data_IF_945855117976
#
_entry.id   IF_945855117976
#
_cell.length_a   1.000
_cell.length_b   1.000
_cell.length_c   1.000
_cell.angle_alpha   90.00
_cell.angle_beta   90.00
_cell.angle_gamma   90.00
#
_symmetry.space_group_name_H-M   'P 1'
#
loop_
_entity.id
_entity.type
_entity.pdbx_description
1 polymer ?
#
# COMPACT_ATOMS: atom_id res chain seq x y z
N UNK A 1 6.73 -16.57 -19.44
CA UNK A 1 5.22 -16.28 -19.52
C UNK A 1 4.19 -16.34 -18.74
N UNK A 2 4.81 -16.80 -17.52
CA UNK A 2 3.60 -16.91 -16.63
C UNK A 2 3.54 -15.69 -15.67
N UNK A 3 4.31 -14.71 -15.84
CA UNK A 3 3.53 -13.09 -15.41
C UNK A 3 2.59 -12.55 -16.12
N UNK A 4 2.80 -12.73 -17.75
CA UNK A 4 1.51 -12.15 -18.84
C UNK A 4 0.38 -12.62 -18.52
N UNK A 5 0.32 -14.13 -17.93
CA UNK A 5 -0.81 -15.17 -18.15
C UNK A 5 -1.27 -14.44 -16.71
N UNK A 6 -0.89 -14.32 -15.36
CA UNK A 6 -1.42 -13.94 -14.18
C UNK A 6 -1.77 -12.14 -14.14
N UNK A 7 -0.81 -11.27 -14.57
CA UNK A 7 -1.63 -10.18 -15.38
C UNK A 7 -2.99 -9.99 -15.56
N UNK A 8 -2.89 -10.60 -17.23
CA UNK A 8 -4.21 -11.00 -17.99
C UNK A 8 -5.48 -11.82 -17.26
N UNK A 9 -5.26 -12.51 -16.60
CA UNK A 9 -6.22 -13.09 -15.11
C UNK A 9 -6.50 -12.41 -14.61
N UNK A 10 -5.76 -11.57 -13.75
CA UNK A 10 -5.99 -10.58 -12.73
C UNK A 10 -7.09 -9.05 -13.58
N UNK A 11 -6.33 -8.82 -14.45
CA UNK A 11 -7.47 -7.49 -15.36
C UNK A 11 -8.65 -8.61 -15.69
N UNK A 12 -9.23 -9.70 -16.12
CA UNK A 12 -10.67 -10.19 -16.56
C UNK A 12 -10.89 -10.28 -15.16
N UNK A 13 -10.60 -10.55 -14.38
CA UNK A 13 -10.91 -10.45 -13.22
C UNK A 13 -11.99 -9.37 -12.34
N UNK A 14 -10.75 -8.81 -12.35
CA UNK A 14 -11.04 -7.43 -11.92
C UNK A 14 -12.67 -6.52 -13.06
N UNK A 15 -12.35 -6.67 -13.82
CA UNK A 15 -13.20 -6.20 -15.07
C UNK A 15 -14.89 -7.01 -14.98
N UNK A 16 -14.52 -8.13 -14.38
CA UNK A 16 -15.98 -8.90 -13.70
C UNK A 16 -16.76 -8.29 -12.92
N UNK A 17 -16.35 -7.46 -11.73
CA UNK A 17 -16.10 -7.37 -10.94
C UNK A 17 -16.14 -6.02 -10.50
N UNK A 18 -16.44 -5.26 -11.67
CA UNK A 18 -16.60 -3.87 -12.07
C UNK A 18 -18.16 -3.75 -12.51
N UNK A 19 -19.40 -3.77 -11.35
CA UNK A 19 -20.14 -3.20 -11.49
C UNK A 19 -20.49 -1.41 -11.26
N UNK A 20 -20.24 -0.75 -11.91
CA UNK A 20 -19.85 0.70 -11.81
C UNK A 20 -21.47 1.24 -12.74
N UNK A 21 -22.89 0.51 -12.14
CA UNK A 21 -24.10 1.21 -12.43
C UNK A 21 -24.13 2.29 -11.32
N UNK A 22 -24.10 3.32 -11.77
CA UNK A 22 -24.08 4.92 -11.23
C UNK A 22 -25.51 4.82 -11.23
N UNK A 23 -26.33 4.25 -10.31
CA UNK A 23 -27.76 4.26 -9.74
C UNK A 23 -28.34 3.46 -8.19
N UNK A 24 -27.37 3.02 -7.53
CA UNK A 24 -28.05 2.68 -6.13
C UNK A 24 -27.22 2.87 -5.62
N UNK A 25 -27.32 3.77 -4.96
CA UNK A 25 -27.45 4.47 -3.25
C UNK A 25 -28.17 3.79 -2.78
N UNK A 26 -28.27 2.72 -2.30
CA UNK A 26 -28.92 1.95 -1.05
C UNK A 26 -27.54 2.53 0.27
N UNK A 27 -28.05 3.94 0.69
CA UNK A 27 -28.24 4.38 1.41
C UNK A 27 -28.72 3.60 3.18
N UNK A 28 -28.85 2.11 2.89
CA UNK A 28 -29.62 1.63 4.20
C UNK A 28 -27.85 1.00 4.26
N UNK A 29 -28.11 1.57 5.61
CA UNK A 29 -27.21 0.95 7.05
C UNK A 29 -27.81 -0.30 7.22
N UNK A 30 -27.32 -1.07 6.59
CA UNK A 30 -27.63 -2.73 6.55
C UNK A 30 -27.09 -3.44 7.84
N UNK A 31 -27.39 -2.43 9.12
CA UNK A 31 -26.90 -3.93 10.33
C UNK A 31 -26.73 -4.66 9.78
N UNK A 32 -25.58 -5.19 9.72
CA UNK A 32 -24.80 -6.25 8.72
C UNK A 32 -25.53 -7.72 9.74
N UNK A 33 -26.42 -8.54 8.71
CA UNK A 33 -27.20 -9.08 9.42
C UNK A 33 -26.09 -10.56 9.74
N UNK A 34 -25.08 -10.47 10.63
CA UNK A 34 -24.36 -11.64 10.59
C UNK A 34 -24.90 -12.78 11.02
N UNK A 35 -26.20 -13.45 11.68
CA UNK A 35 -27.30 -14.34 11.55
C UNK A 35 -27.53 -14.93 9.92
N UNK A 36 -28.05 -14.08 9.19
CA UNK A 36 -27.93 -13.93 7.73
C UNK A 36 -26.63 -14.68 7.24
N UNK A 37 -25.45 -13.98 7.55
CA UNK A 37 -24.24 -14.17 6.37
C UNK A 37 -23.46 -15.80 7.14
N UNK A 38 -23.86 -16.24 8.52
CA UNK A 38 -23.52 -17.26 8.72
C UNK A 38 -24.54 -18.21 8.34
N UNK A 39 -25.66 -18.20 8.11
CA UNK A 39 -26.57 -19.20 7.88
C UNK A 39 -26.40 -19.20 6.05
N UNK A 40 -25.70 -18.29 5.61
CA UNK A 40 -25.70 -18.33 3.89
C UNK A 40 -24.04 -19.60 3.59
N UNK A 41 -23.68 -18.91 4.54
CA UNK A 41 -21.99 -19.83 4.67
C UNK A 41 -21.84 -21.49 4.88
N UNK A 42 -22.98 -21.38 5.95
CA UNK A 42 -23.38 -22.45 6.69
C UNK A 42 -24.56 -23.64 5.17
N UNK A 43 -24.62 -22.80 4.64
CA UNK A 43 -25.62 -23.21 3.50
C UNK A 43 -25.09 -23.49 2.28
N UNK A 44 -23.83 -22.86 1.84
CA UNK A 44 -23.15 -22.89 1.09
C UNK A 44 -22.18 -24.26 0.97
N UNK A 45 -21.48 -24.01 2.48
CA UNK A 45 -20.42 -25.14 3.22
C UNK A 45 -20.96 -26.41 2.57
N UNK A 46 -22.28 -26.73 3.20
CA UNK A 46 -23.03 -28.22 2.91
C UNK A 46 -23.71 -28.50 1.37
N UNK A 47 -23.21 -27.67 0.67
CA UNK A 47 -23.30 -27.88 -1.10
C UNK A 47 -22.08 -28.54 -1.35
N UNK A 48 -20.89 -28.52 -0.60
CA UNK A 48 -19.26 -28.60 -0.78
C UNK A 48 -19.16 -30.05 -0.38
N UNK A 49 -18.81 -30.74 -1.40
CA UNK A 49 -18.17 -32.31 -0.69
C UNK A 49 -17.12 -32.63 0.38
N UNK A 50 -17.79 -33.00 1.15
CA UNK A 50 -16.29 -32.47 2.23
C UNK A 50 -16.64 -31.69 3.54
N UNK A 51 -17.47 -30.79 3.27
CA UNK A 51 -17.74 -29.86 3.88
C UNK A 51 -18.91 -29.98 4.91
N UNK A 52 -19.47 -31.49 5.19
CA UNK A 52 -20.67 -31.81 5.89
C UNK A 52 -20.77 -31.76 7.44
N UNK A 53 -19.59 -31.29 7.24
CA UNK A 53 -19.12 -31.64 8.95
C UNK A 53 -19.12 -30.14 9.88
N UNK A 54 -19.34 -28.80 9.00
CA UNK A 54 -18.94 -27.80 9.45
C UNK A 54 -20.50 -26.76 9.27
N UNK A 55 -20.58 -26.51 10.82
CA UNK A 55 -22.17 -25.81 11.03
C UNK A 55 -21.69 -24.22 11.17
N UNK A 56 -22.88 -23.94 11.75
CA UNK A 56 -22.75 -22.27 11.91
C UNK A 56 -21.78 -21.66 12.83
N UNK A 57 -21.82 -22.79 14.42
CA UNK A 57 -20.48 -22.26 14.93
C UNK A 57 -19.07 -22.30 14.54
N UNK A 58 -18.73 -23.11 13.43
CA UNK A 58 -17.69 -23.12 12.10
C UNK A 58 -17.82 -21.77 11.77
N UNK A 59 -18.85 -21.66 10.65
CA UNK A 59 -18.86 -20.77 10.20
C UNK A 59 -18.61 -19.32 10.77
N UNK A 60 -18.97 -19.05 12.45
CA UNK A 60 -19.46 -18.11 13.45
C UNK A 60 -17.75 -17.64 13.82
N UNK A 61 -16.72 -19.21 13.47
CA UNK A 61 -15.60 -18.65 14.12
C UNK A 61 -14.68 -18.34 13.10
N UNK A 62 -15.20 -18.28 11.81
CA UNK A 62 -14.11 -18.16 10.17
C UNK A 62 -14.15 -16.84 10.49
N UNK A 63 -15.57 -16.25 10.62
CA UNK A 63 -15.82 -14.69 10.62
C UNK A 63 -15.44 -14.15 11.75
N UNK A 64 -15.21 -14.31 13.19
CA UNK A 64 -14.91 -13.88 13.87
C UNK A 64 -13.39 -13.35 13.84
N UNK A 65 -12.56 -14.80 13.49
CA UNK A 65 -10.86 -14.72 13.22
C UNK A 65 -10.73 -14.01 12.07
N UNK A 66 -11.60 -13.69 11.08
CA UNK A 66 -11.20 -13.15 10.05
C UNK A 66 -11.65 -11.23 10.02
N UNK A 67 -13.15 -11.39 10.95
CA UNK A 67 -13.17 -9.67 11.45
C UNK A 67 -11.77 -9.18 12.33
N UNK A 68 -11.24 -9.93 13.24
CA UNK A 68 -9.97 -9.29 14.03
C UNK A 68 -8.79 -9.32 13.62
N UNK A 69 -8.44 -9.75 12.20
CA UNK A 69 -7.50 -9.96 11.61
C UNK A 69 -7.40 -8.92 10.76
N UNK A 70 -5.77 -8.65 10.67
CA UNK A 70 -5.40 -6.42 10.28
C UNK A 70 -5.84 -6.85 8.26
N UNK A 71 -6.85 -6.52 8.00
CA UNK A 71 -6.65 -6.25 6.40
C UNK A 71 -8.24 -6.97 6.63
N UNK A 72 -8.82 -7.42 6.66
CA UNK A 72 -10.18 -7.89 6.85
C UNK A 72 -10.97 -7.17 7.75
N UNK A 73 -10.81 -6.36 8.47
CA UNK A 73 -11.84 -5.97 9.52
C UNK A 73 -12.67 -5.13 8.88
N UNK A 74 -13.77 -5.10 9.07
CA UNK A 74 -15.30 -4.36 8.98
C UNK A 74 -14.78 -3.48 9.34
N UNK A 75 -15.11 -1.92 8.70
CA UNK A 75 -14.28 -0.50 9.12
C UNK A 75 -15.87 0.08 8.58
N UNK A 76 -16.13 1.27 9.07
CA UNK A 76 -17.32 1.92 9.19
C UNK A 76 -16.42 3.58 7.95
N UNK A 77 -17.26 3.61 7.47
CA UNK A 77 -16.94 4.61 6.45
C UNK A 77 -15.77 6.13 7.19
N UNK A 78 -16.59 6.51 8.40
CA UNK A 78 -15.84 7.54 8.95
C UNK A 78 -14.32 6.71 9.26
N UNK A 79 -14.54 5.73 9.88
CA UNK A 79 -13.00 5.05 10.51
C UNK A 79 -11.86 4.96 9.00
N UNK A 80 -12.36 4.76 7.83
CA UNK A 80 -12.04 4.41 6.56
C UNK A 80 -11.67 6.12 6.26
N UNK A 81 -12.40 7.29 6.12
CA UNK A 81 -11.88 8.32 6.08
C UNK A 81 -11.02 9.20 6.88
N UNK A 82 -10.88 8.79 8.40
CA UNK A 82 -10.05 8.92 9.21
C UNK A 82 -8.47 8.51 9.09
N UNK A 83 -8.75 6.81 8.77
CA UNK A 83 -7.38 6.43 8.20
C UNK A 83 -6.66 7.09 6.80
N UNK A 84 -7.62 7.57 5.75
CA UNK A 84 -7.44 7.90 4.48
C UNK A 84 -6.10 9.13 5.25
N UNK A 85 -7.26 10.13 5.51
CA UNK A 85 -6.54 11.26 5.99
C UNK A 85 -5.22 11.81 7.11
N UNK A 86 -5.25 10.23 8.16
CA UNK A 86 -3.65 9.54 8.44
C UNK A 86 -2.89 9.47 7.25
N UNK A 87 -3.18 8.41 6.36
CA UNK A 87 -1.99 8.08 5.61
C UNK A 87 -1.73 9.28 4.77
N UNK A 88 -2.29 10.48 4.26
CA UNK A 88 -2.44 11.52 3.88
C UNK A 88 -1.55 12.36 4.82
N UNK A 89 -1.20 12.61 5.78
CA UNK A 89 -0.59 13.25 6.85
C UNK A 89 1.02 12.64 7.02
N UNK A 90 0.56 11.54 7.31
CA UNK A 90 2.47 10.39 7.18
C UNK A 90 3.16 11.04 6.28
N UNK A 91 2.28 10.85 4.41
CA UNK A 91 2.54 11.10 3.17
C UNK A 91 3.37 12.23 3.08
N UNK A 92 2.78 13.05 3.75
CA UNK A 92 3.46 15.02 4.11
C UNK A 92 4.91 15.10 4.61
N UNK A 93 4.80 14.16 5.53
CA UNK A 93 5.86 14.10 6.44
C UNK A 93 7.23 13.81 5.95
N UNK A 94 7.29 12.55 5.28
CA UNK A 94 7.93 11.90 4.59
C UNK A 94 9.04 13.21 3.47
N UNK A 95 8.46 14.08 2.27
CA UNK A 95 8.21 14.43 2.03
C UNK A 95 9.27 15.64 2.35
N UNK A 96 9.69 16.18 3.69
CA UNK A 96 10.63 16.66 4.29
C UNK A 96 11.63 16.54 4.41
N UNK A 97 11.73 15.29 4.67
CA UNK A 97 13.42 14.46 4.92
C UNK A 97 14.17 14.13 3.65
N UNK A 98 13.46 14.48 1.93
CA UNK A 98 14.19 14.48 1.07
C UNK A 98 15.03 15.49 0.98
N UNK A 99 14.62 16.55 1.53
CA UNK A 99 15.07 17.80 0.93
C UNK A 99 16.37 18.28 2.02
N UNK A 100 16.61 17.74 2.96
CA UNK A 100 17.60 17.83 4.00
C UNK A 100 19.16 16.77 3.28
N UNK A 101 18.90 15.75 2.36
CA UNK A 101 19.42 14.56 1.99
C UNK A 101 20.22 15.54 0.57
N UNK A 102 19.28 15.83 -0.36
CA UNK A 102 19.68 17.08 -1.23
C UNK A 102 20.50 17.72 -1.46
N UNK A 103 20.13 18.70 -0.07
CA UNK A 103 21.22 19.97 0.50
C UNK A 103 22.35 19.98 0.74
N UNK A 104 21.71 18.49 1.57
CA UNK A 104 24.03 17.94 2.12
C UNK A 104 24.21 17.50 1.09
N UNK A 105 23.90 16.90 0.28
CA UNK A 105 25.01 16.23 -0.79
C UNK A 105 25.31 17.59 -1.34
N UNK A 106 24.54 18.52 -1.93
CA UNK A 106 25.00 19.40 -2.80
C UNK A 106 26.23 20.29 -1.80
N UNK A 107 26.04 20.59 -1.04
CA UNK A 107 27.25 21.17 -0.33
C UNK A 107 28.24 20.28 0.03
N UNK A 108 28.39 19.40 0.30
CA UNK A 108 29.36 17.88 -0.08
C UNK A 108 30.01 18.20 -0.99
N UNK A 109 29.20 17.87 -2.09
CA UNK A 109 29.49 18.31 -4.05
C UNK A 109 30.71 19.96 -3.57
N UNK A 110 29.77 20.50 -3.36
CA UNK A 110 31.06 21.73 -3.51
C UNK A 110 31.75 21.67 -2.44
N UNK A 111 32.11 21.54 -1.70
CA UNK A 111 33.16 21.20 -0.88
C UNK A 111 34.77 20.76 -1.87
N UNK A 112 34.00 19.19 -2.34
CA UNK A 112 34.73 18.42 -2.80
C UNK A 112 35.52 19.01 -4.31
N UNK A 113 34.66 19.73 -5.00
CA UNK A 113 35.13 20.98 -6.21
C UNK A 113 35.79 21.76 -5.55
N UNK A 114 35.90 23.02 -4.64
CA UNK A 114 36.58 23.95 -4.49
C UNK A 114 38.30 22.77 -3.59
N UNK A 115 37.68 22.05 -3.14
CA UNK A 115 39.55 21.10 -3.20
C UNK A 115 40.26 20.61 -3.95
N UNK A 116 39.85 20.54 -4.98
CA UNK A 116 40.25 19.83 -6.51
C UNK A 116 40.80 20.92 -7.26
N UNK A 117 39.58 22.07 -6.90
CA UNK A 117 40.11 23.44 -7.64
C UNK A 117 41.48 24.27 -6.92
N UNK A 118 41.48 24.20 -5.38
CA UNK A 118 42.76 24.36 -5.06
C UNK A 118 43.86 23.04 -5.27
N UNK A 119 43.87 21.85 -5.61
CA UNK A 119 45.02 21.46 -5.64
C UNK A 119 45.50 21.48 -7.12
N UNK A 120 44.26 21.99 -7.92
CA UNK A 120 44.93 22.06 -9.35
C UNK A 120 45.60 23.37 -9.43
N UNK A 121 45.09 24.49 -9.12
CA UNK A 121 46.33 25.33 -8.62
C UNK A 121 47.54 25.25 -8.06
N UNK A 122 47.61 24.88 -6.77
CA UNK A 122 48.57 24.80 -5.92
C UNK A 122 49.44 23.45 -7.19
N UNK A 123 49.00 22.88 -7.66
CA UNK A 123 50.17 22.05 -8.81
C UNK A 123 50.59 23.18 -9.89
N UNK A 124 49.76 23.54 -10.56
CA UNK A 124 49.74 24.77 -11.57
C UNK A 124 50.61 25.59 -11.24
N UNK A 125 50.78 26.07 -9.92
CA UNK A 125 51.67 27.11 -9.57
C UNK A 125 53.55 26.52 -9.05
N UNK A 126 53.11 25.35 -8.52
CA UNK A 126 54.17 24.38 -8.58
C UNK A 126 55.32 24.20 -9.85
N UNK A 127 54.62 23.68 -10.61
CA UNK A 127 54.90 24.02 -12.17
C UNK A 127 55.86 24.92 -12.71
N UNK A 128 55.17 26.06 -12.60
CA UNK A 128 55.38 27.27 -12.99
C UNK A 128 56.46 27.68 -11.93
N UNK A 129 57.11 27.50 -10.92
CA UNK A 129 58.19 27.46 -10.17
C UNK A 129 59.31 26.60 -10.45
N UNK A 130 59.12 25.65 -11.16
CA UNK A 130 60.08 24.60 -11.59
C UNK A 130 60.66 24.68 -12.84
N UNK A 131 60.11 26.10 -13.67
CA UNK A 131 61.21 26.79 -14.56
C UNK A 131 60.73 25.37 -15.97
N UNK A 132 59.47 25.28 -16.47
CA UNK A 132 59.02 25.13 -17.75
C UNK A 132 58.12 26.92 -17.90
#
# INVERSE_FOLDING_TARGET
MLAYAWESLKRRAWRKLSPYDEGKDDDEEEEADIDGAVNEIRDICSTLPGFEQYDKDDAMEWLDVDSNDAGYQILTDQKIADMLNDAKSRKRKHLSEDTDFVFNLSNSFQRIQTQLDRMVTTQKMRLKKQGL
#
